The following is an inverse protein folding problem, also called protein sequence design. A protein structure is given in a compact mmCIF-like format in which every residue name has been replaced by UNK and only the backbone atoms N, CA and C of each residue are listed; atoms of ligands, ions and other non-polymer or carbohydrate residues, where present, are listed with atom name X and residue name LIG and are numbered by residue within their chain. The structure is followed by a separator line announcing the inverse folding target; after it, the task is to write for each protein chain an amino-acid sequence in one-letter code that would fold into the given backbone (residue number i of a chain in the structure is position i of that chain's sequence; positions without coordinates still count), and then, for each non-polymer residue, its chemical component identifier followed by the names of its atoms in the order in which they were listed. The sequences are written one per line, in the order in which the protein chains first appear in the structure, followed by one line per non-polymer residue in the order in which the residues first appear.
data_IF_856569035169
#
_entry.id   IF_856569035169
#
_cell.length_a   1.000
_cell.length_b   1.000
_cell.length_c   1.000
_cell.angle_alpha   90.00
_cell.angle_beta   90.00
_cell.angle_gamma   90.00
#
_symmetry.space_group_name_H-M   'P 1'
#
loop_
_entity.id
_entity.type
_entity.pdbx_description
1 polymer ?
#
# COMPACT_ATOMS: atom_id res chain seq x y z
N UNK A 1 -21.29 24.76 2.99
CA UNK A 1 -21.00 23.72 3.98
C UNK A 1 -20.86 22.90 3.27
N UNK A 2 -19.59 22.76 2.19
CA UNK A 2 -19.55 21.75 1.38
C UNK A 2 -18.18 20.62 1.36
N UNK A 3 -18.96 19.90 1.98
CA UNK A 3 -17.60 18.76 2.16
C UNK A 3 -17.37 17.75 0.88
N UNK A 4 -16.53 18.38 0.29
CA UNK A 4 -15.87 18.15 -0.96
C UNK A 4 -15.33 17.19 -0.46
N UNK A 5 -15.41 15.41 -0.31
CA UNK A 5 -15.35 14.64 -0.18
C UNK A 5 -14.60 13.67 -1.36
N UNK A 6 -13.42 14.53 -1.79
CA UNK A 6 -13.07 13.82 -3.43
C UNK A 6 -12.12 12.98 -3.23
N UNK A 7 -12.34 11.69 -2.01
CA UNK A 7 -12.13 10.76 -2.17
C UNK A 7 -13.33 10.00 -2.83
N UNK A 8 -13.91 9.60 -3.54
CA UNK A 8 -14.64 9.02 -3.80
C UNK A 8 -14.20 8.91 -5.15
N UNK A 9 -13.54 7.69 -5.94
CA UNK A 9 -12.84 7.46 -7.15
C UNK A 9 -12.06 7.36 -7.69
N UNK A 10 -11.28 6.88 -6.75
CA UNK A 10 -9.35 6.58 -7.35
C UNK A 10 -9.77 4.82 -7.72
N UNK A 11 -9.82 5.23 -9.46
CA UNK A 11 -10.69 3.80 -9.29
C UNK A 11 -9.83 2.70 -9.36
N UNK A 12 -9.95 1.74 -8.33
CA UNK A 12 -9.69 0.80 -8.06
C UNK A 12 -8.60 -0.07 -8.97
N UNK A 13 -9.84 -0.22 -10.00
CA UNK A 13 -9.17 -1.38 -11.35
C UNK A 13 -7.70 -0.57 -11.69
N UNK A 14 -7.74 0.39 -11.96
CA UNK A 14 -6.27 1.53 -12.47
C UNK A 14 -5.33 1.31 -11.12
N UNK A 15 -5.47 1.45 -10.11
CA UNK A 15 -4.42 1.78 -9.20
C UNK A 15 -3.96 0.26 -9.38
N UNK A 16 -4.61 -1.08 -9.36
CA UNK A 16 -4.03 -2.55 -9.33
C UNK A 16 -3.55 -2.68 -10.77
N UNK A 17 -4.08 -2.23 -11.46
CA UNK A 17 -3.28 -2.12 -13.20
C UNK A 17 -1.80 -1.58 -13.09
N UNK A 18 -1.77 -0.30 -12.33
CA UNK A 18 -0.65 0.39 -12.23
C UNK A 18 0.34 -0.53 -11.55
N UNK A 19 0.05 -1.12 -10.49
CA UNK A 19 0.50 -1.75 -9.62
C UNK A 19 1.02 -3.20 -9.78
N UNK A 20 0.19 -3.82 -10.69
CA UNK A 20 0.61 -5.49 -11.07
C UNK A 20 1.88 -5.53 -11.57
N UNK A 21 1.72 -4.35 -12.91
CA UNK A 21 3.30 -5.07 -13.51
C UNK A 21 4.47 -4.21 -12.90
N UNK A 22 4.56 -3.64 -12.33
CA UNK A 22 5.96 -2.78 -11.21
C UNK A 22 5.92 -3.82 -9.76
N UNK A 23 4.76 -4.58 -9.32
CA UNK A 23 4.83 -5.25 -8.51
C UNK A 23 5.45 -6.86 -9.11
N UNK A 24 5.29 -7.05 -10.87
CA UNK A 24 5.92 -8.21 -11.11
C UNK A 24 7.02 -8.09 -10.77
N UNK A 25 7.94 -7.36 -10.83
CA UNK A 25 9.50 -6.91 -10.82
C UNK A 25 9.83 -7.51 -9.21
N UNK A 26 9.17 -7.07 -8.50
CA UNK A 26 9.27 -7.23 -7.04
C UNK A 26 9.68 -8.51 -7.09
N UNK A 27 10.76 -8.95 -5.91
CA UNK A 27 11.35 -10.25 -5.42
C UNK A 27 10.03 -10.89 -4.70
N UNK A 28 10.02 -11.97 -4.76
CA UNK A 28 9.23 -13.27 -3.99
C UNK A 28 9.24 -12.91 -2.56
N UNK A 29 10.52 -12.78 -2.16
CA UNK A 29 11.06 -12.57 -0.83
C UNK A 29 10.20 -10.96 0.14
N UNK A 30 10.64 -10.47 -0.99
CA UNK A 30 9.56 -8.65 -0.29
C UNK A 30 8.39 -8.60 -0.36
N UNK A 31 7.69 -9.75 -1.03
CA UNK A 31 6.38 -9.55 -1.15
C UNK A 31 5.84 -10.42 -0.21
N UNK A 32 6.60 -11.73 0.40
CA UNK A 32 6.62 -12.35 1.37
C UNK A 32 6.60 -11.55 2.68
N UNK A 33 7.60 -10.73 2.96
CA UNK A 33 8.00 -9.77 3.65
C UNK A 33 6.59 -9.03 4.12
N UNK A 34 6.09 -8.06 2.92
CA UNK A 34 4.54 -7.58 3.34
C UNK A 34 3.27 -8.39 3.50
N UNK A 35 3.44 -9.78 2.74
CA UNK A 35 2.44 -10.60 3.97
C UNK A 35 2.37 -10.88 4.94
N UNK A 36 3.59 -11.37 5.81
CA UNK A 36 3.62 -11.63 6.97
C UNK A 36 3.32 -11.08 8.18
N UNK A 37 2.40 -11.17 9.32
CA UNK A 37 1.94 -10.03 10.08
C UNK A 37 2.93 -9.66 11.11
N UNK A 38 3.61 -10.42 11.66
CA UNK A 38 4.88 -9.99 12.32
C UNK A 38 5.55 -8.99 11.30
N UNK A 39 5.51 -8.80 10.74
CA UNK A 39 6.63 -7.46 9.93
C UNK A 39 5.45 -6.29 9.58
N UNK A 40 4.54 -6.14 10.14
CA UNK A 40 3.27 -5.48 10.05
C UNK A 40 4.04 -3.67 11.12
N UNK A 41 4.30 -3.73 12.17
CA UNK A 41 5.54 -2.88 12.94
C UNK A 41 6.42 -2.26 11.71
N UNK A 42 7.23 -2.82 11.44
CA UNK A 42 8.28 -2.15 10.51
C UNK A 42 7.17 -1.98 9.03
N UNK A 43 6.48 -2.25 8.71
CA UNK A 43 6.05 -2.07 7.56
C UNK A 43 5.35 -0.31 7.53
N UNK A 44 4.56 -0.99 9.02
CA UNK A 44 3.60 0.53 9.74
C UNK A 44 4.91 1.83 9.84
N UNK A 45 5.75 1.85 10.29
CA UNK A 45 7.03 2.49 10.39
C UNK A 45 7.36 3.44 9.52
N UNK A 46 7.98 2.80 8.20
CA UNK A 46 8.43 2.90 6.91
C UNK A 46 7.32 3.73 6.02
N UNK A 47 5.83 3.05 6.30
CA UNK A 47 4.72 3.82 5.90
C UNK A 47 4.95 5.61 6.08
N UNK A 48 4.50 5.71 7.45
CA UNK A 48 4.60 6.69 8.29
C UNK A 48 5.48 7.86 8.12
N UNK A 49 6.88 7.23 7.55
CA UNK A 49 8.20 7.88 7.25
C UNK A 49 8.25 8.20 5.78
N UNK A 50 7.92 7.36 4.70
CA UNK A 50 7.64 7.74 3.27
C UNK A 50 6.50 9.04 3.36
N UNK A 51 5.43 8.97 3.94
CA UNK A 51 4.30 9.95 4.05
C UNK A 51 4.95 11.15 4.60
N UNK A 52 5.43 11.25 5.38
CA UNK A 52 6.66 12.22 6.13
C UNK A 52 7.00 12.97 5.22
N UNK A 53 7.81 11.88 4.24
CA UNK A 53 8.98 12.89 3.24
C UNK A 53 7.80 13.19 1.96
N UNK A 54 6.75 12.42 1.61
CA UNK A 54 6.16 12.84 0.17
C UNK A 54 4.80 13.56 0.13
N UNK A 55 4.38 13.12 1.49
CA UNK A 55 3.07 14.32 1.82
C UNK A 55 2.79 14.38 3.28
N UNK A 56 3.49 15.14 3.86
CA UNK A 56 3.86 15.82 5.42
C UNK A 56 2.66 16.19 5.97
N UNK A 57 1.01 16.28 5.01
CA UNK A 57 0.10 16.63 5.47
C UNK A 57 -1.04 15.53 6.03
N UNK A 58 -0.59 14.31 4.52
CA UNK A 58 -1.04 13.01 4.92
C UNK A 58 -0.43 11.88 5.96
N UNK A 59 0.72 12.80 6.69
CA UNK A 59 1.57 11.36 7.20
C UNK A 59 0.70 11.37 9.04
N UNK A 60 -0.23 10.59 8.86
CA UNK A 60 -0.93 10.25 10.44
C UNK A 60 -1.09 8.93 10.03
N UNK A 61 -1.58 8.39 11.37
CA UNK A 61 -1.22 6.64 11.74
C UNK A 61 -2.51 6.37 10.68
N UNK A 62 -3.15 6.75 10.80
CA UNK A 62 -4.85 5.73 9.68
C UNK A 62 -4.21 5.99 8.17
N UNK A 63 -3.41 6.89 7.55
CA UNK A 63 -2.81 6.75 6.68
C UNK A 63 -1.93 6.06 5.96
N UNK A 64 -0.80 5.42 7.64
CA UNK A 64 0.14 4.86 7.55
C UNK A 64 -0.22 3.44 7.19
N UNK A 65 -1.31 2.70 8.22
CA UNK A 65 -2.36 1.92 8.45
C UNK A 65 -2.94 1.42 6.83
N UNK A 66 -3.62 2.42 6.13
CA UNK A 66 -4.13 2.19 4.90
C UNK A 66 -3.21 2.10 3.80
N UNK A 67 -1.83 2.61 4.01
CA UNK A 67 -0.83 2.08 3.17
C UNK A 67 -0.22 0.76 3.44
N UNK A 68 0.29 0.27 4.40
CA UNK A 68 0.22 -0.95 4.69
C UNK A 68 -0.39 -2.31 4.18
N UNK A 69 -1.77 -2.10 4.30
CA UNK A 69 -3.28 -2.48 4.24
C UNK A 69 -2.99 -2.57 2.81
N UNK A 70 -2.79 -2.02 1.91
CA UNK A 70 -2.57 -1.42 0.39
C UNK A 70 -1.66 -2.59 -0.22
N UNK A 71 -0.58 -2.14 0.92
CA UNK A 71 0.78 -2.90 0.11
C UNK A 71 0.58 -4.86 0.15
N UNK A 72 -0.13 -4.77 1.65
CA UNK A 72 -0.29 -6.38 1.60
C UNK A 72 -1.21 -7.03 1.25
N UNK A 73 -2.53 -6.19 0.64
CA UNK A 73 -3.32 -6.98 -0.18
C UNK A 73 -3.00 -6.48 -1.79
N UNK A 74 -1.72 -6.21 -2.11
CA UNK A 74 -1.10 -5.89 -3.55
C UNK A 74 -0.38 -7.20 -3.60
N UNK A 75 0.28 -7.26 -2.62
CA UNK A 75 1.61 -8.48 -2.16
C UNK A 75 0.84 -9.76 -2.30
N UNK A 76 -0.14 -10.25 -1.83
CA UNK A 76 -0.95 -11.40 -1.63
C UNK A 76 -1.52 -11.75 -3.03
N UNK A 77 -2.20 -10.54 -3.71
CA UNK A 77 -2.76 -10.90 -5.18
C UNK A 77 -1.50 -11.13 -6.38
N UNK A 78 -0.84 -10.75 -6.24
CA UNK A 78 0.81 -11.22 -6.89
C UNK A 78 1.37 -12.12 -6.37
N UNK A 79 1.59 -12.62 -5.28
CA UNK A 79 1.88 -14.05 -4.86
C UNK A 79 0.95 -15.18 -5.53
N UNK A 80 -0.65 -14.93 -5.25
CA UNK A 80 -1.19 -15.76 -6.24
C UNK A 80 -1.04 -15.87 -7.36
N UNK A 81 -1.09 -14.37 -8.38
CA UNK A 81 -0.81 -14.80 -10.34
C UNK A 81 0.36 -15.50 -9.96
N UNK A 82 1.47 -15.43 -9.30
CA UNK A 82 2.99 -16.39 -9.70
C UNK A 82 2.89 -18.04 -8.91
N UNK A 83 1.69 -18.28 -8.44
CA UNK A 83 1.61 -19.68 -8.05
C UNK A 83 1.18 -20.53 -9.52
#
# INVERSE_FOLDING_TARGET
MDKNSSIASLPWDEITVIGKDKFKAVPRETLQFAVDPANHDQMFKSALESLKQTNPKRATFEEAEKLVEMMRESAKLVLEARK
#
